data_IF_528952405008
#
_entry.id   IF_528952405008
#
_cell.length_a   1.000
_cell.length_b   1.000
_cell.length_c   1.000
_cell.angle_alpha   90.00
_cell.angle_beta   90.00
_cell.angle_gamma   90.00
#
_symmetry.space_group_name_H-M   'P 1'
#
loop_
_entity.id
_entity.type
_entity.pdbx_description
1 polymer ?
#
# COMPACT_ATOMS: atom_id res chain seq x y z
N UNK A 1 -11.96 -11.08 -37.58
CA UNK A 1 -12.15 -12.31 -37.11
C UNK A 1 -12.21 -12.36 -35.81
N UNK A 2 -12.29 -12.78 -34.77
CA UNK A 2 -11.81 -12.64 -33.54
C UNK A 2 -10.72 -13.71 -32.87
N UNK A 3 -9.77 -12.96 -32.80
CA UNK A 3 -8.18 -13.42 -31.91
C UNK A 3 -8.56 -14.52 -31.68
N UNK A 4 -7.72 -16.10 -32.12
CA UNK A 4 -7.77 -17.20 -31.42
C UNK A 4 -7.37 -17.19 -30.19
N UNK A 5 -8.28 -17.35 -29.05
CA UNK A 5 -8.35 -17.30 -27.81
C UNK A 5 -7.17 -18.49 -27.24
N UNK A 6 -5.45 -17.59 -27.42
CA UNK A 6 -4.47 -18.33 -27.11
C UNK A 6 -4.57 -18.05 -25.60
N UNK A 7 -4.13 -19.78 -24.84
CA UNK A 7 -4.61 -20.04 -23.22
C UNK A 7 -3.30 -21.65 -23.07
N UNK A 8 -2.74 -20.80 -21.90
CA UNK A 8 -2.15 -21.66 -21.63
C UNK A 8 -2.92 -22.05 -19.92
N UNK A 9 -2.69 -23.79 -19.85
CA UNK A 9 -3.34 -24.53 -18.79
C UNK A 9 -2.54 -24.66 -17.81
N UNK A 10 -2.02 -24.22 -16.48
CA UNK A 10 -1.19 -24.71 -15.60
C UNK A 10 -1.64 -25.47 -14.84
N UNK A 11 -1.03 -26.64 -14.03
CA UNK A 11 -1.19 -27.95 -13.04
C UNK A 11 -0.69 -26.85 -11.67
N UNK A 12 -1.55 -26.40 -10.49
CA UNK A 12 -0.80 -26.04 -9.75
C UNK A 12 -2.01 -26.13 -8.56
N UNK A 13 -1.31 -26.97 -7.59
CA UNK A 13 -2.32 -26.94 -6.07
C UNK A 13 -3.35 -28.12 -6.27
N UNK A 14 -3.10 -29.27 -7.55
CA UNK A 14 -4.27 -30.09 -8.35
C UNK A 14 -5.71 -29.29 -8.77
N UNK A 15 -5.24 -28.14 -8.98
CA UNK A 15 -6.17 -27.18 -9.85
C UNK A 15 -5.94 -26.77 -11.40
N UNK A 16 -6.70 -26.83 -12.04
CA UNK A 16 -6.85 -26.45 -13.49
C UNK A 16 -6.10 -24.85 -13.54
N UNK A 17 -5.15 -24.23 -13.68
CA UNK A 17 -5.58 -22.90 -13.88
C UNK A 17 -5.35 -22.55 -15.08
N UNK A 18 -6.41 -21.87 -16.04
CA UNK A 18 -5.71 -21.40 -16.92
C UNK A 18 -5.78 -19.83 -17.34
N UNK A 19 -4.35 -19.66 -17.93
CA UNK A 19 -3.73 -18.44 -18.14
C UNK A 19 -4.13 -17.82 -19.51
N UNK A 20 -5.37 -17.07 -19.36
CA UNK A 20 -5.72 -16.02 -20.77
C UNK A 20 -3.90 -15.16 -21.27
N UNK A 21 -4.20 -15.32 -22.86
CA UNK A 21 -3.56 -14.34 -23.49
C UNK A 21 -1.96 -14.29 -22.50
N UNK A 22 -1.79 -15.54 -22.50
CA UNK A 22 -0.12 -15.43 -21.97
C UNK A 22 0.77 -14.57 -22.40
N UNK A 23 0.94 -14.31 -23.75
CA UNK A 23 1.90 -13.66 -24.88
C UNK A 23 1.36 -12.12 -24.36
N UNK A 24 0.42 -11.81 -24.31
CA UNK A 24 0.22 -10.39 -23.77
C UNK A 24 1.14 -9.82 -23.41
N UNK A 25 1.72 -8.46 -23.98
CA UNK A 25 2.74 -7.82 -23.67
C UNK A 25 2.31 -6.67 -21.75
N UNK A 26 3.17 -7.23 -20.91
CA UNK A 26 2.61 -6.36 -19.36
C UNK A 26 3.70 -5.26 -19.24
N UNK A 27 4.75 -5.59 -19.50
CA UNK A 27 5.96 -4.05 -19.52
C UNK A 27 6.37 -4.46 -21.10
N UNK A 28 7.08 -2.96 -21.71
CA UNK A 28 7.08 -2.63 -22.89
C UNK A 28 8.27 -2.14 -22.85
N UNK A 29 8.48 -1.11 -21.85
CA UNK A 29 9.62 -0.01 -21.96
C UNK A 29 10.71 -0.67 -21.03
N UNK A 30 11.44 -0.59 -20.16
CA UNK A 30 12.62 -0.99 -19.89
C UNK A 30 13.20 -2.65 -19.66
N UNK A 31 11.86 -3.06 -19.30
CA UNK A 31 11.91 -4.51 -19.11
C UNK A 31 10.73 -5.04 -20.39
N UNK A 32 11.14 -6.10 -20.93
CA UNK A 32 9.81 -7.00 -21.88
C UNK A 32 9.26 -8.33 -21.37
N UNK A 33 8.37 -8.16 -20.70
CA UNK A 33 7.69 -8.96 -20.38
C UNK A 33 6.08 -9.07 -20.63
N UNK A 34 5.80 -10.74 -20.31
CA UNK A 34 4.21 -11.20 -20.34
C UNK A 34 3.74 -11.28 -19.34
N UNK A 35 2.04 -11.08 -20.10
CA UNK A 35 1.63 -12.00 -18.55
C UNK A 35 2.04 -12.84 -18.07
N UNK A 36 2.16 -14.09 -18.66
CA UNK A 36 2.46 -15.52 -18.24
C UNK A 36 4.00 -15.44 -17.44
N UNK A 37 4.69 -14.18 -18.05
CA UNK A 37 6.09 -13.81 -16.91
C UNK A 37 5.96 -13.59 -16.06
N UNK A 38 5.08 -12.75 -15.56
CA UNK A 38 4.42 -12.02 -14.20
C UNK A 38 4.14 -13.89 -13.51
N UNK A 39 2.79 -14.06 -13.97
CA UNK A 39 2.97 -15.33 -13.68
C UNK A 39 3.84 -16.68 -13.09
N UNK A 40 4.95 -16.68 -13.98
CA UNK A 40 5.95 -17.32 -13.29
C UNK A 40 6.66 -16.71 -12.49
N UNK A 41 6.90 -15.41 -12.44
CA UNK A 41 7.36 -14.63 -10.63
C UNK A 41 7.06 -14.92 -9.95
N UNK A 42 5.26 -14.95 -10.10
CA UNK A 42 4.95 -15.41 -8.38
C UNK A 42 4.83 -16.70 -8.16
N UNK A 43 5.24 -17.63 -9.32
CA UNK A 43 4.61 -19.02 -8.68
C UNK A 43 5.93 -19.18 -8.32
N UNK A 44 6.97 -18.80 -8.68
CA UNK A 44 8.90 -18.90 -7.90
C UNK A 44 9.16 -18.10 -6.90
N UNK A 45 8.25 -17.65 -6.31
CA UNK A 45 8.48 -16.53 -5.37
C UNK A 45 6.70 -17.13 -4.51
N UNK A 46 5.97 -17.58 -4.79
CA UNK A 46 4.77 -18.23 -3.93
C UNK A 46 4.55 -18.44 -2.48
N UNK A 47 5.52 -19.02 -1.81
CA UNK A 47 5.61 -19.22 -0.41
C UNK A 47 5.85 -18.35 0.57
N UNK A 48 6.76 -17.10 -0.08
CA UNK A 48 6.44 -15.68 0.46
C UNK A 48 5.37 -14.54 0.15
N UNK A 49 4.88 -14.71 -0.90
CA UNK A 49 3.81 -13.99 -1.44
C UNK A 49 2.61 -14.26 -0.76
N UNK A 50 2.49 -15.57 -0.39
CA UNK A 50 1.56 -16.33 0.35
C UNK A 50 1.52 -15.91 1.79
N UNK A 51 2.72 -15.78 2.72
CA UNK A 51 2.66 -15.32 3.72
C UNK A 51 2.15 -14.16 4.38
N UNK A 52 2.19 -13.26 2.93
CA UNK A 52 1.40 -11.59 3.31
C UNK A 52 0.00 -11.66 2.91
N UNK A 53 -0.46 -12.67 2.89
CA UNK A 53 -1.62 -12.73 1.79
C UNK A 53 -3.25 -14.08 2.69
N UNK A 54 -1.78 -14.94 2.56
CA UNK A 54 -2.62 -16.02 2.82
C UNK A 54 -4.29 -15.89 4.13
N UNK A 55 -5.55 -16.29 3.89
CA UNK A 55 -6.56 -16.06 4.57
C UNK A 55 -6.86 -14.82 4.80
N UNK A 56 -6.24 -13.70 4.04
CA UNK A 56 -6.66 -12.58 4.00
C UNK A 56 -8.08 -12.07 2.78
N UNK A 57 -8.75 -11.58 3.09
CA UNK A 57 -9.37 -10.53 1.99
C UNK A 57 -8.75 -9.59 1.49
N UNK A 58 -8.88 -9.82 -0.30
CA UNK A 58 -7.97 -9.45 -1.07
C UNK A 58 -8.72 -8.11 -1.71
N UNK A 59 -8.27 -6.90 -2.19
CA UNK A 59 -8.48 -5.93 -3.30
C UNK A 59 -8.02 -6.32 -4.52
N UNK A 60 -8.70 -6.50 -5.68
CA UNK A 60 -8.12 -6.51 -6.38
C UNK A 60 -8.01 -5.46 -7.48
N UNK A 61 -6.79 -5.13 -7.77
CA UNK A 61 -5.34 -3.89 -8.15
C UNK A 61 -5.44 -4.43 -9.49
N UNK A 62 -6.24 -4.64 -10.85
CA UNK A 62 -6.08 -5.21 -12.11
C UNK A 62 -5.17 -4.10 -13.32
N UNK A 63 -4.74 -4.36 -13.90
CA UNK A 63 -3.83 -4.17 -14.52
C UNK A 63 -4.06 -4.70 -16.24
N UNK A 64 -5.75 -4.92 -16.45
CA UNK A 64 -5.97 -5.94 -17.68
C UNK A 64 -5.33 -5.31 -18.85
N UNK A 65 -5.22 -4.13 -19.17
CA UNK A 65 -4.35 -3.33 -20.34
C UNK A 65 -2.70 -3.70 -20.39
N UNK A 66 -2.27 -4.09 -19.25
CA UNK A 66 -0.98 -4.31 -19.27
C UNK A 66 -0.26 -3.10 -17.62
N UNK A 67 0.94 -3.69 -17.70
CA UNK A 67 1.43 -2.70 -16.40
C UNK A 67 1.30 -1.48 -16.44
N UNK A 68 1.58 -0.75 -17.57
CA UNK A 68 2.10 0.33 -17.97
C UNK A 68 0.55 1.18 -18.31
N UNK A 69 -0.56 0.81 -18.06
CA UNK A 69 -1.77 1.27 -18.22
C UNK A 69 -2.42 1.38 -17.06
N UNK A 70 -3.63 2.39 -16.53
CA UNK A 70 -4.16 2.53 -15.63
C UNK A 70 -4.63 1.49 -15.07
N UNK A 71 -4.83 1.27 -13.85
CA UNK A 71 -5.64 -0.40 -13.20
C UNK A 71 -6.86 0.53 -12.71
N UNK A 72 -7.50 -0.59 -12.84
CA UNK A 72 -9.06 -0.66 -11.76
C UNK A 72 -9.23 -1.22 -10.49
N UNK A 73 -9.82 -0.64 -9.45
CA UNK A 73 -9.53 -1.51 -8.08
C UNK A 73 -11.13 -2.36 -8.05
N UNK A 74 -11.08 -3.72 -7.69
CA UNK A 74 -12.20 -4.50 -7.88
C UNK A 74 -12.60 -4.93 -6.60
N UNK A 75 -13.64 -4.58 -5.84
CA UNK A 75 -13.51 -5.30 -4.07
C UNK A 75 -14.45 -6.12 -3.94
N UNK A 76 -15.19 -6.28 -5.45
CA UNK A 76 -16.17 -7.74 -4.86
C UNK A 76 -15.62 -8.86 -5.83
N UNK A 77 -15.79 -10.01 -5.75
CA UNK A 77 -15.61 -11.30 -6.39
C UNK A 77 -15.87 -11.52 -7.81
N UNK A 78 -15.39 -11.25 -9.01
CA UNK A 78 -15.87 -11.78 -10.08
C UNK A 78 -17.06 -12.68 -9.98
N UNK A 79 -17.91 -12.73 -11.08
CA UNK A 79 -18.89 -13.45 -10.99
C UNK A 79 -18.36 -14.82 -11.46
N UNK A 80 -17.34 -14.87 -12.38
CA UNK A 80 -16.97 -16.12 -12.74
C UNK A 80 -15.48 -16.60 -11.65
N UNK A 81 -15.57 -16.52 -10.61
CA UNK A 81 -14.69 -16.51 -9.47
C UNK A 81 -15.24 -18.44 -9.29
N UNK A 82 -14.04 -19.56 -9.40
CA UNK A 82 -13.49 -20.91 -9.52
C UNK A 82 -14.47 -21.47 -7.69
N UNK A 83 -15.11 -22.36 -7.81
CA UNK A 83 -15.82 -22.84 -6.82
C UNK A 83 -14.31 -23.08 -5.55
N UNK A 84 -13.03 -23.34 -6.07
CA UNK A 84 -12.12 -23.73 -5.02
C UNK A 84 -11.49 -22.47 -4.50
N UNK A 85 -11.93 -21.33 -5.24
CA UNK A 85 -11.21 -19.88 -4.84
C UNK A 85 -12.46 -19.31 -3.73
N UNK A 86 -11.92 -19.32 -2.60
CA UNK A 86 -12.86 -18.95 -1.10
C UNK A 86 -13.01 -17.16 -1.46
N UNK A 87 -14.27 -16.85 -0.54
CA UNK A 87 -14.95 -15.57 -0.67
C UNK A 87 -15.22 -15.44 0.97
N UNK A 88 -14.96 -14.44 1.30
CA UNK A 88 -15.87 -13.96 2.71
C UNK A 88 -16.42 -12.08 2.47
N UNK A 89 -17.62 -12.00 3.21
CA UNK A 89 -17.84 -10.90 3.08
C UNK A 89 -17.68 -9.84 4.10
N UNK A 90 -17.23 -8.72 3.38
CA UNK A 90 -17.01 -7.56 4.52
C UNK A 90 -18.09 -6.71 4.32
N UNK A 91 -18.30 -6.12 5.49
CA UNK A 91 -19.10 -5.18 5.93
C UNK A 91 -18.16 -3.86 5.83
N UNK A 92 -18.42 -2.60 5.57
CA UNK A 92 -18.17 -1.15 5.17
C UNK A 92 -18.50 -0.19 5.98
N UNK A 93 -17.77 1.01 5.98
CA UNK A 93 -18.15 1.86 7.30
C UNK A 93 -19.66 2.60 6.75
N UNK A 94 -19.60 2.81 5.02
CA UNK A 94 -21.09 3.25 4.38
C UNK A 94 -21.98 1.85 4.63
N UNK A 95 -22.01 1.09 5.31
CA UNK A 95 -22.99 0.01 5.71
C UNK A 95 -23.68 -0.72 4.17
N UNK A 96 -22.01 -0.57 3.40
CA UNK A 96 -22.44 -1.49 2.17
C UNK A 96 -21.91 -3.15 2.08
N UNK A 97 -22.11 -4.08 1.84
CA UNK A 97 -21.04 -5.14 1.90
C UNK A 97 -20.37 -5.83 0.50
N UNK A 98 -19.88 -6.13 0.47
CA UNK A 98 -18.79 -7.00 -0.66
C UNK A 98 -18.41 -8.09 -0.17
N UNK A 99 -18.63 -9.71 -1.27
CA UNK A 99 -18.07 -10.53 -1.35
C UNK A 99 -16.44 -10.42 -1.89
N UNK A 100 -15.34 -10.55 -0.98
CA UNK A 100 -14.39 -10.47 -1.40
C UNK A 100 -13.36 -11.78 -1.56
N UNK A 101 -12.25 -11.92 -2.38
CA UNK A 101 -11.63 -12.92 -2.76
C UNK A 101 -10.83 -13.13 -1.41
N UNK A 102 -10.66 -14.48 -0.47
CA UNK A 102 -9.50 -14.95 -0.07
C UNK A 102 -8.43 -15.63 -0.83
N UNK A 103 -6.93 -15.50 -0.35
CA UNK A 103 -6.08 -15.98 -1.02
C UNK A 103 -5.65 -16.94 -0.06
N UNK A 104 -5.38 -18.33 -0.02
CA UNK A 104 -5.24 -19.46 0.68
C UNK A 104 -4.02 -20.58 0.16
N UNK A 105 -3.81 -20.69 -1.07
CA UNK A 105 -2.97 -21.40 -2.30
C UNK A 105 -2.35 -20.65 -3.02
N UNK A 106 -1.17 -21.24 -4.09
CA UNK A 106 -0.61 -20.69 -5.07
C UNK A 106 -1.60 -21.21 -6.13
N UNK A 107 -2.38 -21.87 -6.16
CA UNK A 107 -3.33 -21.88 -7.42
C UNK A 107 -4.25 -20.34 -7.44
N UNK A 108 -5.00 -20.00 -6.29
CA UNK A 108 -5.64 -18.82 -6.27
C UNK A 108 -4.97 -17.41 -6.51
N UNK A 109 -3.70 -17.68 -5.88
CA UNK A 109 -2.84 -16.26 -6.09
C UNK A 109 -2.58 -16.48 -7.90
N UNK A 110 -1.96 -17.64 -8.01
CA UNK A 110 -1.84 -17.44 -9.66
C UNK A 110 -3.16 -17.44 -10.68
N UNK A 111 -4.25 -17.27 -10.44
CA UNK A 111 -5.52 -17.29 -11.02
C UNK A 111 -6.22 -15.83 -10.57
N UNK A 112 -5.75 -15.06 -9.36
CA UNK A 112 -5.97 -13.55 -9.38
C UNK A 112 -4.95 -13.05 -10.20
N UNK A 113 -3.79 -12.94 -10.11
CA UNK A 113 -2.29 -12.54 -11.08
C UNK A 113 -2.97 -12.82 -12.87
N UNK A 114 -3.60 -14.07 -13.39
CA UNK A 114 -4.02 -14.13 -14.60
C UNK A 114 -5.15 -12.96 -14.79
N UNK A 115 -6.11 -12.53 -13.61
CA UNK A 115 -6.78 -11.33 -13.78
C UNK A 115 -6.09 -10.21 -13.87
N UNK A 116 -5.11 -9.76 -14.10
CA UNK A 116 -4.18 -9.20 -14.07
C UNK A 116 -4.07 -8.01 -12.64
N UNK A 117 -4.01 -9.07 -11.58
CA UNK A 117 -3.12 -8.32 -10.25
C UNK A 117 -1.91 -8.71 -9.81
N UNK A 118 -0.98 -7.93 -10.35
CA UNK A 118 0.59 -7.95 -10.12
C UNK A 118 0.50 -6.98 -8.59
N UNK A 119 -0.30 -6.51 -8.33
CA UNK A 119 -0.17 -5.83 -6.90
C UNK A 119 -1.07 -6.20 -5.96
N UNK A 120 -0.77 -7.07 -4.61
CA UNK A 120 -1.14 -7.89 -4.33
C UNK A 120 -1.62 -6.90 -2.89
N UNK A 121 -3.02 -6.28 -2.74
CA UNK A 121 -3.61 -5.90 -1.65
C UNK A 121 -4.63 -6.58 -0.38
N UNK A 122 -3.90 -6.82 0.15
CA UNK A 122 -5.01 -7.42 1.50
C UNK A 122 -5.24 -6.71 2.07
N UNK A 123 -6.28 -6.79 2.93
CA UNK A 123 -6.74 -6.31 4.34
C UNK A 123 -5.49 -6.88 5.96
N UNK A 124 -5.91 -6.20 6.57
CA UNK A 124 -4.70 -6.20 7.63
C UNK A 124 -5.54 -7.41 8.94
N UNK A 125 -6.94 -8.15 8.39
CA UNK A 125 -7.30 -8.67 8.65
C UNK A 125 -7.38 -10.11 8.21
N UNK A 126 -7.13 -11.73 8.70
CA UNK A 126 -7.71 -12.62 8.65
C UNK A 126 -9.16 -12.76 8.33
N UNK A 127 -10.15 -13.93 7.32
CA UNK A 127 -11.11 -14.25 7.11
C UNK A 127 -11.88 -14.66 7.66
N UNK A 128 -11.50 -15.26 9.37
CA UNK A 128 -12.29 -15.86 10.54
C UNK A 128 -12.61 -14.42 11.46
N UNK A 129 -11.70 -13.37 11.05
CA UNK A 129 -11.88 -12.44 12.27
C UNK A 129 -11.82 -11.24 11.29
N UNK A 130 -12.76 -10.43 10.92
CA UNK A 130 -12.92 -9.52 10.07
C UNK A 130 -12.83 -8.01 10.52
N UNK A 131 -12.87 -7.81 12.05
CA UNK A 131 -12.93 -6.77 12.78
C UNK A 131 -11.60 -6.14 13.45
N UNK A 132 -10.54 -7.37 14.19
CA UNK A 132 -9.41 -7.40 14.79
C UNK A 132 -8.68 -7.46 14.04
N UNK A 133 -7.63 -6.14 13.13
CA UNK A 133 -6.31 -6.80 12.67
C UNK A 133 -5.28 -7.51 13.46
N UNK A 134 -4.63 -8.46 12.76
CA UNK A 134 -3.68 -9.04 13.07
C UNK A 134 -2.21 -8.67 12.74
N UNK A 135 -2.57 -7.46 12.04
CA UNK A 135 -0.99 -6.48 11.58
C UNK A 135 -0.93 -5.28 11.55
N UNK A 136 -0.03 -4.73 12.38
CA UNK A 136 0.01 -3.42 12.56
C UNK A 136 1.29 -2.72 11.34
N UNK A 137 0.68 -1.83 10.79
CA UNK A 137 1.07 -1.15 9.02
C UNK A 137 2.21 0.45 9.52
N UNK A 138 3.39 0.24 9.20
CA UNK A 138 3.94 1.66 9.37
C UNK A 138 4.54 1.52 8.47
N UNK A 139 3.79 2.61 7.22
CA UNK A 139 4.07 3.07 6.06
C UNK A 139 4.64 4.17 5.81
N UNK A 140 6.01 4.19 5.24
CA UNK A 140 7.07 5.42 5.00
C UNK A 140 7.05 5.64 4.08
N UNK A 141 6.28 7.03 3.31
CA UNK A 141 6.20 7.10 1.86
C UNK A 141 6.74 9.16 2.23
N UNK A 142 7.99 8.74 1.71
CA UNK A 142 8.90 10.36 1.25
C UNK A 142 8.11 11.03 0.48
N UNK A 143 8.15 12.38 0.70
CA UNK A 143 7.59 13.35 0.08
C UNK A 143 9.06 13.56 -1.36
N UNK A 144 8.20 14.15 -2.80
CA UNK A 144 9.34 14.50 -3.72
C UNK A 144 10.89 15.01 -2.70
N UNK A 145 12.11 14.76 -3.88
CA UNK A 145 13.26 14.83 -3.37
C UNK A 145 13.80 14.34 -2.36
N UNK A 146 12.97 14.01 -1.27
CA UNK A 146 13.45 12.90 -0.12
C UNK A 146 14.36 12.27 -0.56
N UNK A 147 15.94 12.34 -0.02
CA UNK A 147 16.91 11.21 -0.21
C UNK A 147 16.95 10.00 0.58
N UNK A 148 16.84 8.54 -0.39
CA UNK A 148 16.42 7.28 -0.22
C UNK A 148 17.15 6.97 1.06
N UNK A 149 18.06 7.35 1.86
CA UNK A 149 19.03 7.59 2.77
C UNK A 149 17.89 7.88 4.29
N UNK A 150 17.10 8.93 4.32
CA UNK A 150 15.65 9.09 5.31
C UNK A 150 15.36 8.09 5.51
N UNK A 151 14.75 7.36 3.66
CA UNK A 151 13.83 6.53 4.28
C UNK A 151 14.27 5.46 5.02
N UNK A 152 15.64 5.20 4.68
CA UNK A 152 16.35 3.75 5.14
C UNK A 152 16.57 4.37 6.95
N UNK A 153 17.05 5.56 7.38
CA UNK A 153 16.93 5.89 8.58
C UNK A 153 15.73 5.36 9.36
N UNK A 154 15.00 6.09 8.33
CA UNK A 154 13.48 6.35 9.47
C UNK A 154 13.36 5.06 9.91
N UNK A 155 12.91 4.04 8.77
CA UNK A 155 12.93 2.56 9.41
C UNK A 155 13.64 1.90 9.97
N UNK A 156 14.92 2.05 10.21
CA UNK A 156 15.87 2.11 11.27
C UNK A 156 15.10 2.21 12.75
N UNK A 157 14.93 3.55 12.92
CA UNK A 157 14.76 4.07 13.98
C UNK A 157 13.10 3.64 14.67
N UNK A 158 12.47 3.30 13.43
CA UNK A 158 11.36 2.73 13.43
C UNK A 158 11.14 1.20 14.29
N UNK A 159 12.00 0.51 13.56
CA UNK A 159 12.60 -0.85 14.26
C UNK A 159 12.74 -0.73 16.18
N UNK A 160 14.02 0.63 16.14
CA UNK A 160 14.02 0.91 17.31
C UNK A 160 13.20 1.08 18.64
N UNK A 161 12.03 2.11 18.17
CA UNK A 161 11.08 2.33 18.49
C UNK A 161 10.08 0.96 18.76
N UNK A 162 9.71 0.46 17.85
CA UNK A 162 8.83 -1.40 18.09
C UNK A 162 9.60 -1.88 18.86
N UNK A 163 10.92 -2.22 18.67
CA UNK A 163 11.13 -3.04 19.48
C UNK A 163 11.70 -2.82 21.08
N UNK A 164 11.24 -1.73 21.79
CA UNK A 164 11.61 -0.82 22.92
C UNK A 164 10.05 -1.15 23.27
N UNK A 165 9.30 -1.66 22.85
CA UNK A 165 7.93 -1.91 23.13
C UNK A 165 7.75 -3.10 22.83
N UNK A 166 8.64 -3.78 22.62
CA UNK A 166 8.39 -5.49 22.95
C UNK A 166 8.01 -5.79 21.83
N UNK A 167 7.62 -5.59 20.42
CA UNK A 167 7.46 -5.86 19.00
C UNK A 167 8.55 -6.25 17.98
N UNK A 168 8.12 -7.23 17.44
CA UNK A 168 8.88 -7.85 16.40
C UNK A 168 8.71 -7.28 15.35
N UNK A 169 9.51 -6.10 14.46
CA UNK A 169 9.26 -5.62 13.10
C UNK A 169 9.97 -6.20 12.35
N UNK A 170 8.60 -6.40 11.01
CA UNK A 170 9.76 -6.70 9.53
C UNK A 170 9.18 -5.76 8.91
N UNK A 171 10.56 -5.41 7.85
CA UNK A 171 10.73 -4.50 6.54
C UNK A 171 10.79 -5.11 5.14
N UNK A 172 10.04 -4.34 4.23
CA UNK A 172 9.93 -4.18 2.95
C UNK A 172 10.22 -3.39 2.43
N UNK A 173 10.53 -2.91 1.32
CA UNK A 173 10.54 -1.94 0.25
C UNK A 173 9.26 -1.77 0.19
N UNK A 174 8.76 -0.65 -0.42
CA UNK A 174 7.33 -0.35 -1.15
C UNK A 174 7.24 -1.04 -2.25
N UNK A 175 8.79 -1.31 -3.26
CA UNK A 175 8.47 -1.40 -4.25
C UNK A 175 8.76 0.13 -4.96
N UNK A 176 8.78 1.10 -4.59
CA UNK A 176 8.66 2.41 -5.46
C UNK A 176 9.72 3.09 -4.59
N UNK A 177 8.86 4.37 -3.80
CA UNK A 177 9.84 5.34 -3.04
C UNK A 177 10.05 4.88 -1.91
N UNK A 178 9.17 4.41 -0.99
CA UNK A 178 9.39 4.11 0.45
C UNK A 178 9.73 2.85 0.84
N UNK A 179 9.30 2.31 2.25
CA UNK A 179 9.31 1.06 2.99
C UNK A 179 8.47 0.90 3.82
N UNK A 180 7.84 -0.02 3.82
CA UNK A 180 6.93 -0.49 5.13
C UNK A 180 7.32 -1.09 6.15
N UNK A 181 7.13 -0.76 7.55
CA UNK A 181 7.45 -1.87 8.50
C UNK A 181 6.21 -2.51 9.40
N UNK A 182 6.36 -3.69 9.08
CA UNK A 182 4.80 -4.51 9.30
C UNK A 182 5.31 -5.26 10.52
N UNK A 183 4.25 -5.42 11.64
CA UNK A 183 4.09 -5.92 12.85
C UNK A 183 2.96 -6.74 12.87
N UNK A 184 3.23 -8.32 13.21
CA UNK A 184 2.07 -8.89 13.54
C UNK A 184 1.40 -8.48 15.41
N UNK A 185 0.77 -8.82 15.33
CA UNK A 185 -0.18 -8.42 16.95
C UNK A 185 -1.41 -9.55 17.20
N UNK A 186 -1.56 -9.59 18.36
CA UNK A 186 -2.99 -10.21 18.74
C UNK A 186 -3.83 -9.42 18.20
N UNK A 187 -4.83 -10.71 17.34
CA UNK A 187 -6.04 -10.29 16.64
C UNK A 187 -6.91 -9.54 17.59
N UNK A 188 -6.83 -8.59 18.97
CA UNK A 188 -7.73 -8.12 19.59
C UNK A 188 -8.26 -6.99 20.13
N UNK A 189 -7.68 -6.04 19.07
CA UNK A 189 -7.25 -4.48 19.38
C UNK A 189 -8.24 -4.48 17.96
N UNK A 190 -9.18 -3.03 17.87
CA UNK A 190 -10.03 -2.98 16.53
C UNK A 190 -9.40 -1.84 15.85
N UNK A 191 -9.54 -1.69 14.89
CA UNK A 191 -9.31 -0.82 13.75
C UNK A 191 -8.90 0.96 14.12
N UNK A 192 -9.77 1.06 15.15
CA UNK A 192 -9.36 2.60 15.59
C UNK A 192 -8.03 2.46 16.99
N UNK A 193 -8.05 1.43 17.64
CA UNK A 193 -7.10 1.65 18.48
C UNK A 193 -5.96 1.23 17.64
N UNK A 194 -5.77 0.25 16.57
CA UNK A 194 -4.02 -0.02 15.75
C UNK A 194 -3.73 1.03 15.28
N UNK A 195 -5.23 1.92 14.50
CA UNK A 195 -4.71 3.31 13.87
C UNK A 195 -4.12 4.35 14.81
N UNK A 196 -4.55 4.30 15.76
CA UNK A 196 -4.09 5.10 17.26
C UNK A 196 -3.20 4.85 17.58
N UNK A 197 -2.55 3.68 18.19
CA UNK A 197 -1.34 2.92 17.76
C UNK A 197 0.02 3.55 16.63
N UNK A 198 -0.80 3.26 15.63
CA UNK A 198 0.33 3.62 14.30
C UNK A 198 0.60 5.40 14.14
N UNK A 199 -0.56 6.06 15.14
CA UNK A 199 -0.42 7.68 15.00
C UNK A 199 0.58 8.01 16.22
N UNK A 200 0.59 7.23 16.93
CA UNK A 200 1.43 7.56 18.87
C UNK A 200 2.96 6.96 17.78
N UNK A 201 3.29 5.62 17.44
CA UNK A 201 4.46 5.74 16.52
C UNK A 201 5.05 6.70 15.69
N UNK A 202 4.29 7.17 14.63
CA UNK A 202 4.40 8.15 14.17
C UNK A 202 4.89 9.72 14.54
N UNK A 203 3.85 10.06 15.54
CA UNK A 203 4.30 11.05 16.88
C UNK A 203 5.65 10.96 17.43
N UNK A 204 5.70 9.50 17.68
CA UNK A 204 7.50 9.30 18.36
C UNK A 204 8.39 9.56 17.62
N UNK A 205 8.38 8.83 16.25
CA UNK A 205 9.28 9.35 15.21
C UNK A 205 9.60 10.58 14.91
N UNK A 206 8.72 11.31 14.32
CA UNK A 206 8.92 12.42 14.59
C UNK A 206 9.57 13.45 15.60
N UNK A 207 9.38 13.22 16.93
CA UNK A 207 10.52 13.62 17.90
C UNK A 207 11.39 13.06 17.87
N UNK A 208 12.21 11.98 17.69
CA UNK A 208 13.44 11.49 17.56
C UNK A 208 14.17 11.91 16.13
N UNK A 209 13.22 12.23 15.40
CA UNK A 209 13.69 12.45 13.58
C UNK A 209 13.12 13.89 13.17
N UNK A 210 13.27 15.25 14.12
CA UNK A 210 12.45 16.22 13.31
C UNK A 210 13.18 16.80 12.11
N UNK A 211 12.62 17.05 11.08
CA UNK A 211 12.71 17.83 10.10
C UNK A 211 12.97 16.37 8.77
N UNK A 212 13.47 15.12 9.18
CA UNK A 212 13.91 13.63 8.59
C UNK A 212 12.58 13.23 8.52
N UNK A 213 11.78 12.83 9.86
CA UNK A 213 10.10 12.51 9.77
C UNK A 213 9.11 13.24 10.02
N UNK A 214 7.73 12.83 9.70
CA UNK A 214 6.70 13.83 9.91
C UNK A 214 5.46 13.08 10.08
N UNK A 215 4.56 13.33 11.15
CA UNK A 215 3.32 12.98 11.20
C UNK A 215 2.22 13.41 11.02
N UNK A 216 2.76 14.91 10.22
CA UNK A 216 1.07 15.97 9.41
C UNK A 216 0.49 15.66 8.39
N UNK A 217 -0.58 15.50 9.03
CA UNK A 217 -1.35 14.70 7.56
C UNK A 217 -1.69 15.92 6.35
N UNK A 218 -1.64 16.94 6.87
CA UNK A 218 -1.59 18.30 5.35
C UNK A 218 -0.34 17.71 4.90
N UNK A 219 -0.82 18.02 3.15
CA UNK A 219 0.54 17.70 2.17
C UNK A 219 2.10 18.86 2.54
N UNK A 220 1.22 20.07 2.53
CA UNK A 220 1.78 20.89 2.48
C UNK A 220 2.71 21.52 4.05
N UNK A 221 1.89 20.73 5.05
CA UNK A 221 3.20 20.98 6.33
C UNK A 221 4.37 19.86 6.29
N UNK A 222 3.83 18.57 5.43
CA UNK A 222 5.20 17.59 5.14
C UNK A 222 6.54 17.92 5.16
N UNK A 223 7.38 17.30 6.21
CA UNK A 223 8.88 17.66 5.52
C UNK A 223 9.43 15.45 5.45
N UNK A 224 10.33 15.41 4.91
CA UNK A 224 10.90 14.64 5.27
C UNK A 224 10.59 13.27 4.60
N UNK A 225 9.96 12.12 5.84
CA UNK A 225 9.26 10.64 5.58
C UNK A 225 7.83 10.79 6.05
N UNK A 226 7.09 10.68 5.28
CA UNK A 226 5.56 10.37 6.13
C UNK A 226 5.20 9.50 6.80
N UNK A 227 4.79 9.19 7.87
CA UNK A 227 4.40 8.02 8.47
C UNK A 227 2.75 7.72 8.00
N UNK A 228 2.16 7.13 7.40
CA UNK A 228 0.83 7.37 6.99
C UNK A 228 0.18 6.24 7.87
N UNK A 229 0.16 6.49 9.24
CA UNK A 229 -0.97 5.70 10.26
C UNK A 229 -2.24 5.55 9.50
N UNK A 230 -2.65 6.34 8.77
CA UNK A 230 -4.09 5.88 8.02
C UNK A 230 -4.27 4.75 7.18
N UNK A 231 -2.89 4.06 7.10
CA UNK A 231 -2.78 2.71 6.23
C UNK A 231 -3.70 1.68 7.25
N UNK A 232 -3.53 1.90 8.42
CA UNK A 232 -4.38 1.23 9.99
C UNK A 232 -5.72 1.77 9.91
N UNK A 233 -6.43 2.61 9.38
CA UNK A 233 -7.91 2.55 9.24
C UNK A 233 -9.05 1.35 8.74
N UNK A 234 -10.18 1.07 8.38
CA UNK A 234 -10.53 -0.01 8.18
C UNK A 234 -10.85 0.32 6.44
N UNK A 235 -10.71 -0.76 5.86
CA UNK A 235 -11.19 -0.41 4.29
C UNK A 235 -9.72 -0.02 3.70
N UNK A 236 -8.55 0.06 4.55
CA UNK A 236 -7.20 0.34 3.61
C UNK A 236 -6.36 -0.95 3.24
N UNK A 237 -5.74 -0.99 2.19
CA UNK A 237 -4.93 -1.68 2.52
C UNK A 237 -3.47 -1.36 1.09
N UNK A 238 -2.97 -2.05 1.79
CA UNK A 238 -1.28 -1.58 1.32
C UNK A 238 -0.76 -3.29 0.33
N UNK A 239 0.57 -2.38 -0.14
CA UNK A 239 0.77 -3.45 -1.22
C UNK A 239 1.75 -4.49 -0.45
N UNK A 240 1.19 -6.11 -0.65
CA UNK A 240 2.03 -7.11 0.00
C UNK A 240 3.46 -7.24 -0.65
N UNK A 241 4.42 -8.25 0.28
CA UNK A 241 5.49 -8.64 0.11
C UNK A 241 5.26 -9.45 -1.51
N UNK A 242 6.13 -8.72 -2.08
CA UNK A 242 6.55 -9.44 -3.84
C UNK A 242 5.24 -9.16 -4.79
N UNK A 243 4.76 -8.19 -4.04
CA UNK A 243 3.79 -7.36 -4.86
C UNK A 243 5.10 -6.78 -6.42
N UNK A 244 4.71 -6.51 -7.66
CA UNK A 244 4.76 -6.39 -8.79
C UNK A 244 4.75 -4.65 -9.16
N UNK A 245 5.54 -3.88 -8.77
CA UNK A 245 5.07 -2.61 -9.13
C UNK A 245 4.85 -1.93 -10.53
N UNK A 246 3.67 -0.78 -10.99
CA UNK A 246 3.77 -0.76 -12.54
C UNK A 246 4.89 0.17 -12.59
N UNK A 247 5.87 0.34 -12.64
CA UNK A 247 7.42 0.73 -12.97
C UNK A 247 8.05 0.29 -14.07
N UNK A 248 8.60 0.99 -14.77
CA UNK A 248 8.96 0.19 -16.04
C UNK A 248 10.22 -0.66 -16.11
N UNK A 249 11.33 -0.82 -15.08
CA UNK A 249 11.68 -1.71 -14.39
C UNK A 249 11.39 -2.87 -13.58
N UNK A 250 9.83 -2.82 -13.57
CA UNK A 250 9.28 -3.86 -13.14
C UNK A 250 9.52 -4.25 -11.90
N UNK A 251 10.19 -3.34 -10.45
CA UNK A 251 10.38 -3.30 -9.25
C UNK A 251 9.12 -4.02 -8.71
N UNK A 252 9.85 -4.72 -7.22
CA UNK A 252 9.07 -5.68 -6.50
C UNK A 252 9.33 -5.23 -5.37
N UNK A 253 7.86 -5.31 -4.37
CA UNK A 253 8.01 -4.74 -2.61
C UNK A 253 8.53 -6.22 -2.20
N UNK A 254 10.13 -5.80 -2.18
CA UNK A 254 10.85 -6.57 -1.75
C UNK A 254 11.17 -6.87 0.15
N UNK A 255 10.37 -7.91 0.50
CA UNK A 255 11.63 -8.06 2.07
C UNK A 255 12.53 -8.25 2.70
N UNK A 256 13.51 -7.78 3.53
CA UNK A 256 14.37 -7.30 3.66
C UNK A 256 14.91 -7.89 5.15
N UNK A 257 16.25 -8.51 5.46
CA UNK A 257 16.88 -8.87 6.67
C UNK A 257 17.19 -7.20 7.28
N UNK A 258 17.34 -7.08 8.21
CA UNK A 258 17.50 -5.26 9.05
C UNK A 258 18.83 -5.67 8.86
N UNK A 259 19.46 -5.90 8.60
CA UNK A 259 21.40 -5.70 8.33
C UNK A 259 21.07 -5.29 6.76
N UNK A 260 20.44 -5.73 5.77
CA UNK A 260 20.15 -5.01 4.42
C UNK A 260 19.87 -3.80 4.14
N UNK A 261 19.53 -3.15 5.41
CA UNK A 261 18.32 -2.08 5.47
C UNK A 261 19.36 -0.61 5.16
N UNK A 262 20.41 -0.90 5.75
CA UNK A 262 21.72 0.43 5.52
C UNK A 262 22.58 0.67 4.21
N UNK A 263 22.26 -0.50 3.75
CA UNK A 263 22.52 -0.34 2.31
C UNK A 263 22.20 -0.90 0.96
N UNK A 264 20.63 -1.23 1.13
CA UNK A 264 19.75 -1.51 -0.18
C UNK A 264 19.21 -0.29 -1.25
N UNK A 265 19.16 -0.77 -2.35
CA UNK A 265 18.27 0.28 -3.47
C UNK A 265 16.96 -0.38 -3.63
N UNK A 266 15.85 0.11 -3.73
CA UNK A 266 14.64 -0.29 -4.49
C UNK A 266 15.09 -0.37 -6.03
N UNK A 267 15.75 -0.74 -6.24
CA UNK A 267 15.83 -0.97 -7.51
C UNK A 267 16.84 -1.90 -7.72
N UNK A 268 16.89 -2.73 -6.88
CA UNK A 268 18.03 -3.85 -7.10
C UNK A 268 16.63 -5.05 -6.82
N UNK A 269 15.43 -5.09 -6.49
CA UNK A 269 14.82 -5.95 -6.28
C UNK A 269 13.73 -5.57 -7.37
N UNK A 270 13.29 -6.84 -8.43
CA UNK A 270 12.70 -6.90 -9.81
C UNK A 270 12.12 -7.87 -9.99
N UNK A 271 11.15 -7.99 -10.85
CA UNK A 271 10.58 -9.52 -11.15
C UNK A 271 11.74 -10.17 -12.03
N UNK A 272 12.54 -9.96 -12.10
CA UNK A 272 14.10 -10.53 -12.74
C UNK A 272 14.98 -10.97 -11.71
N UNK A 273 15.51 -10.42 -10.77
CA UNK A 273 16.57 -10.48 -9.77
C UNK A 273 15.78 -11.58 -8.16
N UNK A 274 14.58 -11.48 -8.20
CA UNK A 274 13.34 -11.70 -6.58
C UNK A 274 13.72 -13.26 -7.12
N UNK A 275 13.66 -13.63 -8.18
CA UNK A 275 13.31 -15.72 -7.75
C UNK A 275 14.46 -15.63 -7.79
N UNK A 276 16.03 -15.45 -8.10
CA UNK A 276 17.35 -15.52 -7.76
C UNK A 276 17.74 -15.62 -6.15
N UNK A 277 16.99 -14.70 -5.64
CA UNK A 277 17.36 -14.28 -4.48
C UNK A 277 16.15 -14.81 -3.39
N UNK A 278 14.94 -15.19 -4.41
CA UNK A 278 14.07 -16.52 -3.29
C UNK A 278 14.86 -17.23 -3.16
N UNK A 279 14.76 -18.48 -3.97
CA UNK A 279 15.91 -19.02 -3.98
C UNK A 279 16.97 -19.20 -2.75
N UNK A 280 18.02 -18.37 -2.76
CA UNK A 280 19.36 -18.39 -2.55
C UNK A 280 18.90 -18.33 -0.92
N UNK A 281 18.32 -17.19 -0.86
CA UNK A 281 17.53 -16.45 0.91
C UNK A 281 16.63 -17.46 1.55
N UNK A 282 15.66 -17.38 0.92
CA UNK A 282 14.33 -17.68 1.37
C UNK A 282 13.46 -16.38 1.59
N UNK A 283 12.46 -16.64 2.44
CA UNK A 283 11.97 -15.44 2.69
C UNK A 283 12.22 -15.04 4.17
N UNK A 284 12.63 -13.56 3.92
CA UNK A 284 13.47 -12.94 5.11
C UNK A 284 12.05 -12.65 6.46
N UNK A 285 10.67 -13.20 5.69
CA UNK A 285 9.67 -12.41 6.71
C UNK A 285 8.79 -14.02 7.08
N UNK A 286 9.77 -15.27 6.97
CA UNK A 286 9.07 -16.51 6.97
C UNK A 286 8.60 -16.67 8.07
N UNK A 287 9.01 -16.23 9.60
CA UNK A 287 8.70 -16.62 10.99
C UNK A 287 7.60 -15.53 11.68
N UNK A 288 7.22 -14.32 10.75
CA UNK A 288 6.42 -13.53 10.86
C UNK A 288 5.29 -13.46 12.00
N UNK A 289 4.42 -14.55 11.49
CA UNK A 289 3.19 -15.34 11.80
C UNK A 289 3.61 -15.79 13.44
N UNK A 290 4.95 -16.43 13.71
CA UNK A 290 4.97 -16.63 15.22
C UNK A 290 5.14 -15.86 16.33
N UNK A 291 5.28 -13.92 15.90
CA UNK A 291 5.36 -13.08 16.81
C UNK A 291 4.62 -11.76 16.75
N UNK A 292 3.33 -12.64 16.99
CA UNK A 292 2.28 -11.95 17.21
C UNK A 292 2.12 -11.01 18.67
N UNK A 293 2.63 -9.98 18.62
CA UNK A 293 2.82 -9.07 20.22
C UNK A 293 1.77 -8.02 20.45
N UNK A 294 1.77 -7.50 21.42
CA UNK A 294 0.75 -6.47 22.02
C UNK A 294 1.02 -5.46 21.86
N UNK A 295 -0.06 -4.68 21.88
CA UNK A 295 -0.09 -3.19 21.45
C UNK A 295 -0.04 -2.47 22.81
N UNK A 296 -0.21 -3.16 23.76
CA UNK A 296 -0.64 -2.49 24.84
C UNK A 296 0.26 -1.17 25.31
N UNK A 297 1.74 -1.46 25.33
CA UNK A 297 2.76 -0.51 25.69
C UNK A 297 2.47 0.94 24.64
N UNK A 298 2.19 0.13 23.09
CA UNK A 298 2.54 1.72 22.22
C UNK A 298 0.90 2.70 22.73
N UNK A 299 -0.29 1.62 22.83
CA UNK A 299 -1.78 2.44 23.45
C UNK A 299 -1.12 3.07 24.47
N UNK A 300 -0.26 2.73 25.49
CA UNK A 300 0.23 3.54 26.65
C UNK A 300 0.56 4.70 25.94
N UNK A 301 1.57 4.54 25.30
CA UNK A 301 2.37 5.93 24.70
C UNK A 301 1.40 7.05 23.82
N UNK A 302 0.18 6.16 23.19
CA UNK A 302 -0.86 7.12 22.63
C UNK A 302 -2.03 8.31 23.76
N UNK A 303 -1.94 7.09 24.91
CA UNK A 303 -2.38 7.41 25.88
C UNK A 303 -1.94 9.15 26.65
N UNK A 304 -0.49 9.03 27.25
CA UNK A 304 0.46 9.87 27.01
C UNK A 304 0.75 11.25 26.18
N UNK A 305 0.43 10.88 24.63
CA UNK A 305 0.11 11.46 24.01
C UNK A 305 -0.93 12.89 24.32
N UNK A 306 -2.19 11.74 24.25
CA UNK A 306 -3.38 12.84 24.43
C UNK A 306 -3.14 13.46 25.86
N UNK A 307 -2.71 13.01 26.83
CA UNK A 307 -2.77 14.03 28.36
C UNK A 307 -1.97 14.93 28.02
N UNK A 308 -1.16 14.86 27.08
CA UNK A 308 -0.28 16.42 26.26
C UNK A 308 -1.30 16.77 26.06
N UNK A 309 -2.56 16.63 25.36
CA UNK A 309 -2.95 17.53 25.10
C UNK A 309 -2.84 17.53 23.03
N UNK A 310 -2.24 16.17 23.04
CA UNK A 310 -2.43 15.84 21.34
C UNK A 310 -3.72 15.30 20.77
N UNK A 311 -4.34 15.71 20.46
CA UNK A 311 -5.65 15.07 20.12
C UNK A 311 -5.99 14.41 18.46
N UNK A 312 -6.60 13.60 18.81
CA UNK A 312 -6.59 12.85 17.15
C UNK A 312 -6.42 13.47 15.85
N UNK A 313 -5.83 12.20 14.86
CA UNK A 313 -5.47 13.16 13.10
C UNK A 313 -6.72 12.91 12.07
N UNK A 314 -6.34 13.52 11.49
CA UNK A 314 -7.48 13.51 10.44
C UNK A 314 -7.95 12.04 9.85
N UNK A 315 -8.64 11.31 10.08
CA UNK A 315 -9.44 10.00 9.24
C UNK A 315 -9.92 10.26 7.92
N UNK A 316 -9.63 9.02 7.03
CA UNK A 316 -9.83 9.59 5.72
C UNK A 316 -10.98 9.91 5.22
N UNK A 317 -11.78 10.68 4.56
CA UNK A 317 -12.89 11.85 4.04
C UNK A 317 -14.38 10.51 4.25
N UNK A 318 -14.29 9.41 3.84
CA UNK A 318 -15.01 8.79 3.93
C UNK A 318 -15.68 7.97 5.28
N UNK A 319 -14.83 7.93 6.01
CA UNK A 319 -15.12 7.57 7.36
C UNK A 319 -15.98 9.09 8.36
N UNK A 320 -16.75 8.57 9.48
CA UNK A 320 -17.75 9.32 10.18
C UNK A 320 -16.82 10.44 10.60
N UNK A 321 -16.51 11.32 11.30
CA UNK A 321 -15.85 12.36 11.87
C UNK A 321 -15.70 11.67 13.31
N UNK A 322 -14.87 11.96 13.51
CA UNK A 322 -14.24 11.59 15.21
C UNK A 322 -14.55 12.81 16.27
N UNK A 323 -15.36 12.35 17.40
CA UNK A 323 -15.73 13.22 18.32
C UNK A 323 -14.25 14.84 18.30
N UNK A 324 -12.96 13.77 18.86
CA UNK A 324 -11.79 14.54 19.09
C UNK A 324 -10.99 15.05 17.39
N UNK A 325 -11.22 14.32 16.33
CA UNK A 325 -10.61 14.72 15.15
C UNK A 325 -10.75 16.17 15.00
N UNK A 326 -9.23 16.79 14.43
CA UNK A 326 -9.24 18.02 13.89
C UNK A 326 -10.46 18.04 12.61
N UNK A 327 -10.30 19.23 11.65
CA UNK A 327 -10.84 19.63 10.67
C UNK A 327 -9.91 18.47 9.49
N UNK A 328 -10.66 17.70 8.73
CA UNK A 328 -10.13 17.02 7.53
C UNK A 328 -10.22 18.07 6.18
N UNK A 329 -10.56 19.47 6.45
CA UNK A 329 -10.17 20.72 5.31
C UNK A 329 -9.26 21.63 5.97
N UNK A 330 -8.24 21.69 5.17
CA UNK A 330 -7.10 22.87 5.84
C UNK A 330 -7.81 24.10 5.57
N UNK A 331 -7.81 25.02 6.90
CA UNK A 331 -8.73 26.46 6.66
C UNK A 331 -8.06 26.73 5.35
N UNK A 332 -9.23 27.63 4.30
CA UNK A 332 -8.86 28.07 3.25
C UNK A 332 -7.80 29.34 4.28
N UNK A 333 -6.49 29.49 3.13
CA UNK A 333 -5.70 30.57 3.01
C UNK A 333 -6.35 31.76 2.75
N UNK A 334 -6.98 32.67 3.75
CA UNK A 334 -7.62 34.06 3.06
C UNK A 334 -7.10 34.58 1.83
N UNK A 335 -8.70 34.44 1.07
CA UNK A 335 -8.45 34.87 -0.24
C UNK A 335 -7.41 35.86 -0.07
N UNK A 336 -6.45 36.07 -0.87
CA UNK A 336 -5.32 37.01 -0.76
C UNK A 336 -6.17 38.10 -1.56
N UNK A 337 -6.05 39.86 -0.88
CA UNK A 337 -7.04 40.66 -2.08
C UNK A 337 -6.68 40.39 -3.22
N UNK A 338 -7.72 41.18 -3.90
CA UNK A 338 -7.44 40.82 -5.60
C UNK A 338 -6.19 41.84 -6.13
N UNK A 339 -5.83 43.18 -4.79
CA UNK A 339 -4.66 43.67 -5.21
C UNK A 339 -3.12 42.94 -4.75
N UNK A 340 -3.56 42.00 -3.81
CA UNK A 340 -2.46 41.03 -3.64
C UNK A 340 -1.71 39.84 -5.09
N UNK A 341 -3.19 39.49 -5.10
CA UNK A 341 -3.58 38.32 -6.73
C UNK A 341 -2.81 39.16 -8.18
N UNK A 342 -2.93 40.59 -8.14
CA UNK A 342 -2.58 41.11 -9.27
C UNK A 342 -1.30 41.33 -9.04
N UNK A 343 -0.48 41.71 -7.92
CA UNK A 343 0.83 41.80 -7.73
C UNK A 343 1.84 40.72 -7.75
N UNK A 344 1.14 39.66 -7.65
CA UNK A 344 1.89 38.17 -8.08
C UNK A 344 1.58 37.63 -9.66
N UNK A 345 1.31 38.58 -10.56
CA UNK A 345 0.89 38.42 -11.37
C UNK A 345 -0.19 36.99 -12.00
N UNK A 346 -1.00 36.52 -11.06
CA UNK A 346 -2.04 35.69 -11.55
C UNK A 346 -3.09 36.11 -12.47
N UNK A 347 -3.10 37.47 -12.10
CA UNK A 347 -4.00 38.09 -12.85
C UNK A 347 -3.86 38.29 -14.69
N UNK A 348 -2.87 38.31 -15.01
CA UNK A 348 -2.34 38.09 -16.15
C UNK A 348 -2.00 37.37 -16.87
N UNK A 349 -2.19 35.64 -16.61
CA UNK A 349 -2.47 34.70 -16.91
C UNK A 349 -4.15 34.58 -17.31
N UNK A 350 -4.82 34.96 -16.68
CA UNK A 350 -6.15 34.66 -16.27
C UNK A 350 -6.79 35.28 -17.32
N UNK A 351 -5.76 36.38 -17.70
CA UNK A 351 -6.73 37.78 -19.00
C UNK A 351 -6.11 37.17 -20.21
N UNK A 352 -5.02 36.62 -19.81
CA UNK A 352 -4.49 35.98 -21.58
C UNK A 352 -5.27 34.97 -22.05
N UNK A 353 -5.67 33.98 -21.15
CA UNK A 353 -6.59 32.89 -21.80
C UNK A 353 -7.84 33.49 -22.07
N UNK A 354 -8.37 34.63 -21.47
CA UNK A 354 -9.72 34.68 -21.85
C UNK A 354 -9.65 35.34 -23.20
N UNK A 355 -8.49 35.99 -23.23
CA UNK A 355 -8.14 37.43 -24.00
C UNK A 355 -8.01 35.95 -25.76
N UNK A 356 -7.40 34.89 -25.36
CA UNK A 356 -7.45 33.86 -26.57
C UNK A 356 -8.52 32.87 -26.71
N UNK A 357 -9.04 32.88 -25.68
CA UNK A 357 -10.82 32.31 -26.40
C UNK A 357 -11.83 32.90 -27.04
N UNK A 358 -11.37 34.30 -26.72
CA UNK A 358 -12.42 35.78 -27.53
C UNK A 358 -11.89 35.25 -29.29
N UNK A 359 -10.66 35.45 -29.18
CA UNK A 359 -9.54 35.54 -30.53
C UNK A 359 -9.68 34.15 -31.29
N UNK A 360 -10.49 33.08 -30.60
CA UNK A 360 -10.24 31.91 -31.20
C UNK A 360 -11.98 31.27 -31.31
N UNK A 361 -12.92 31.98 -31.07
CA UNK A 361 -14.27 32.15 -31.38
C UNK A 361 -15.04 31.48 -30.41
N UNK A 362 -14.61 31.12 -30.20
CA UNK A 362 -15.78 29.29 -28.68
C UNK A 362 -16.76 30.36 -28.39
N UNK A 363 -17.54 30.04 -28.11
CA UNK A 363 -19.07 30.40 -26.89
C UNK A 363 -19.03 30.13 -25.67
N UNK A 364 -18.98 31.47 -24.84
CA UNK A 364 -19.40 31.02 -23.28
C UNK A 364 -20.32 29.87 -23.07
N UNK A 365 -20.20 29.11 -21.91
CA UNK A 365 -20.91 28.12 -21.29
C UNK A 365 -20.44 28.91 -20.07
#
# INVERSE_FOLDING_TARGET
>A
MPKPDTSETLSIDGHAVRISSPDKPYFTSEVKLSKLDIVKYFLSVAPGALLGIRDRPIVLKRFVDGAEKDPFYQKRAPSDTPEWVRKVTLSFPSGRTADEIVIDNTASLAWIVNLGCMELHPHPVRSGDLDHPDELRIDLDPIPGVPWDHVRRVALEVRALLEEHGLTPFVKTSGSRGMHVNVRIEPRWTFTEVRRAALAVSRAIERRMPGVATSKWWKEERQGVFLDYNQNAKDRTTASAYSVRPLPDARVSAPLRWDEVSTCNAADFTVLTMPARFAALGDPHADMDAHAGSLASILELAARDEAEGLGDAPWPPHFAKQPTEPSRVQPSKAKKSFDTQMAEGFGAQRFRKQAKKIQEGEPEA
#
